data_IF_888426609641
#
_entry.id   IF_888426609641
#
_cell.length_a   1.000
_cell.length_b   1.000
_cell.length_c   1.000
_cell.angle_alpha   90.00
_cell.angle_beta   90.00
_cell.angle_gamma   90.00
#
_symmetry.space_group_name_H-M   'P 1'
#
loop_
_entity.id
_entity.type
_entity.pdbx_description
1 polymer ?
#
# COMPACT_ATOMS: atom_id res chain seq x y z
N UNK A 1 23.43 -5.17 -22.66
CA UNK A 1 23.14 -3.54 -23.90
C UNK A 1 23.34 -2.39 -22.79
N UNK A 2 24.04 -1.60 -23.12
CA UNK A 2 24.05 0.38 -22.93
C UNK A 2 22.57 0.80 -22.97
N UNK A 3 21.55 0.86 -22.51
CA UNK A 3 20.29 1.61 -22.12
C UNK A 3 20.59 2.81 -22.23
N UNK A 4 20.92 3.46 -22.59
CA UNK A 4 21.32 5.30 -22.14
C UNK A 4 20.44 5.93 -22.61
N UNK A 5 19.90 5.96 -23.71
CA UNK A 5 19.10 6.97 -24.50
C UNK A 5 17.59 6.48 -24.03
N UNK A 6 16.28 7.48 -24.06
CA UNK A 6 14.99 6.98 -23.50
C UNK A 6 14.39 6.16 -24.62
N UNK A 7 14.96 6.38 -25.90
CA UNK A 7 14.58 5.54 -27.33
C UNK A 7 14.90 4.03 -26.33
N UNK A 8 16.13 3.53 -26.48
CA UNK A 8 16.49 2.34 -26.06
C UNK A 8 15.81 1.58 -24.78
N UNK A 9 15.10 2.54 -23.82
CA UNK A 9 14.58 2.36 -22.66
C UNK A 9 13.47 1.84 -22.97
N UNK A 10 12.60 2.83 -23.67
CA UNK A 10 11.07 2.49 -24.29
C UNK A 10 10.51 0.99 -25.39
N UNK A 11 12.20 1.29 -25.71
CA UNK A 11 11.89 -0.34 -26.86
C UNK A 11 12.63 -1.65 -26.00
N UNK A 12 12.80 -1.19 -25.13
CA UNK A 12 12.91 -2.29 -24.24
C UNK A 12 11.72 -2.85 -23.22
N UNK A 13 11.09 -1.72 -23.03
CA UNK A 13 9.79 -1.81 -22.36
C UNK A 13 8.95 -2.59 -22.93
N UNK A 14 8.68 -1.86 -24.49
CA UNK A 14 8.09 -2.37 -25.43
C UNK A 14 8.17 -4.05 -25.29
N UNK A 15 9.35 -4.75 -25.82
CA UNK A 15 9.39 -6.10 -25.96
C UNK A 15 9.20 -6.72 -24.53
N UNK A 16 9.45 -6.61 -23.76
CA UNK A 16 8.80 -7.14 -22.29
C UNK A 16 7.61 -6.87 -21.78
N UNK A 17 7.02 -5.80 -22.29
CA UNK A 17 5.17 -5.78 -22.42
C UNK A 17 4.54 -6.78 -22.85
N UNK A 18 5.05 -7.54 -24.22
CA UNK A 18 4.45 -8.72 -24.63
C UNK A 18 3.23 -8.12 -25.14
N UNK A 19 3.03 -6.37 -25.70
CA UNK A 19 1.96 -6.10 -26.29
C UNK A 19 2.25 -6.04 -27.83
N UNK A 20 0.95 -5.96 -28.66
CA UNK A 20 1.09 -5.47 -30.11
C UNK A 20 1.31 -4.26 -30.03
N UNK A 21 1.92 -3.64 -30.98
CA UNK A 21 2.20 -2.28 -31.13
C UNK A 21 0.93 -1.10 -31.34
N UNK A 22 -0.33 -1.82 -31.80
CA UNK A 22 -1.84 -1.06 -31.74
C UNK A 22 -1.82 -0.67 -30.26
N UNK A 23 -2.13 -1.60 -29.72
CA UNK A 23 -2.36 -1.93 -28.00
C UNK A 23 -0.92 -1.11 -27.53
N UNK A 24 0.05 -1.10 -27.22
CA UNK A 24 0.40 -0.39 -27.03
C UNK A 24 1.02 1.33 -27.05
N UNK A 25 0.54 1.24 -28.63
CA UNK A 25 0.49 2.72 -29.05
C UNK A 25 -0.97 3.52 -28.08
N UNK A 26 -1.86 2.68 -27.89
CA UNK A 26 -3.42 3.16 -27.69
C UNK A 26 -3.00 3.51 -26.17
N UNK A 27 -2.44 2.48 -25.26
CA UNK A 27 -1.64 2.78 -24.01
C UNK A 27 -1.33 4.15 -23.47
N UNK A 28 -0.38 4.45 -24.69
CA UNK A 28 0.39 5.48 -24.66
C UNK A 28 0.27 6.57 -24.58
N UNK A 29 -0.98 6.69 -25.50
CA UNK A 29 -1.87 7.51 -26.76
C UNK A 29 -0.90 8.35 -27.77
N UNK A 30 -0.14 7.39 -28.42
CA UNK A 30 0.63 8.10 -29.59
C UNK A 30 -0.28 7.32 -31.04
N UNK A 31 0.24 7.73 -32.11
CA UNK A 31 0.01 6.95 -33.17
C UNK A 31 0.93 5.77 -33.58
N UNK A 32 0.35 4.31 -34.02
CA UNK A 32 0.90 3.24 -34.07
C UNK A 32 2.12 3.82 -35.33
N UNK A 33 2.18 4.74 -35.86
CA UNK A 33 2.85 4.76 -37.05
C UNK A 33 4.20 5.38 -36.26
N UNK A 34 4.05 6.26 -35.05
CA UNK A 34 5.15 7.02 -34.46
C UNK A 34 5.64 5.76 -33.64
N UNK A 35 4.97 5.06 -32.88
CA UNK A 35 5.75 3.74 -32.15
C UNK A 35 6.16 2.70 -33.03
N UNK A 36 5.79 2.19 -34.49
CA UNK A 36 6.20 1.95 -35.15
C UNK A 36 7.80 2.38 -35.87
N UNK A 37 7.79 3.93 -35.97
CA UNK A 37 9.34 4.48 -35.80
C UNK A 37 10.44 4.02 -35.66
N UNK A 38 9.46 4.35 -34.05
CA UNK A 38 10.71 4.40 -32.48
C UNK A 38 11.28 2.84 -32.19
N UNK A 39 10.34 2.04 -32.57
CA UNK A 39 10.46 0.73 -32.35
C UNK A 39 11.50 -0.11 -33.31
N UNK A 40 11.40 0.56 -35.06
CA UNK A 40 12.28 0.26 -35.57
C UNK A 40 13.47 0.94 -36.09
N UNK A 41 13.69 1.87 -34.98
CA UNK A 41 14.80 2.62 -35.02
C UNK A 41 15.07 3.69 -36.24
N UNK A 42 13.93 4.19 -36.80
CA UNK A 42 14.10 5.10 -37.79
C UNK A 42 14.28 6.19 -37.56
N UNK A 43 13.81 6.74 -36.63
CA UNK A 43 13.45 8.03 -36.02
C UNK A 43 14.38 7.94 -34.46
N UNK A 44 15.55 8.91 -34.73
CA UNK A 44 16.39 9.31 -33.20
C UNK A 44 15.89 10.38 -32.34
N UNK A 45 14.61 9.82 -32.16
CA UNK A 45 13.23 11.32 -31.22
C UNK A 45 13.21 10.39 -29.98
N UNK A 46 13.68 11.17 -29.25
CA UNK A 46 13.31 10.95 -27.79
C UNK A 46 11.95 11.03 -27.16
N UNK A 47 11.47 9.86 -26.95
CA UNK A 47 10.05 10.03 -26.20
C UNK A 47 9.53 11.12 -25.49
N UNK A 48 8.25 11.56 -25.86
CA UNK A 48 8.36 13.15 -24.98
C UNK A 48 7.95 12.84 -23.40
N UNK A 49 7.79 13.74 -22.84
CA UNK A 49 7.57 13.55 -21.15
C UNK A 49 6.63 12.84 -20.77
N UNK A 50 5.21 13.28 -21.77
CA UNK A 50 3.75 13.02 -21.43
C UNK A 50 3.63 11.02 -21.83
N UNK A 51 4.56 10.45 -22.57
CA UNK A 51 5.09 9.28 -22.35
C UNK A 51 5.46 8.60 -21.59
N UNK A 52 6.89 9.03 -21.17
CA UNK A 52 7.71 8.72 -19.78
C UNK A 52 6.66 8.58 -19.06
N UNK A 53 5.79 9.93 -18.50
CA UNK A 53 5.25 9.41 -17.28
C UNK A 53 4.29 8.44 -17.57
N UNK A 54 3.58 8.15 -18.86
CA UNK A 54 2.14 7.28 -19.26
C UNK A 54 3.16 6.01 -18.35
N UNK A 55 4.01 5.84 -19.00
CA UNK A 55 5.11 4.00 -19.42
C UNK A 55 4.99 3.87 -17.39
N UNK A 56 5.34 4.85 -16.99
CA UNK A 56 5.86 4.99 -15.35
C UNK A 56 4.49 4.32 -14.68
N UNK A 57 3.11 5.10 -15.00
CA UNK A 57 2.21 4.91 -14.59
C UNK A 57 1.42 3.51 -15.04
N UNK A 58 1.98 3.20 -15.85
CA UNK A 58 0.93 2.18 -16.27
C UNK A 58 1.75 0.63 -15.44
N UNK A 59 2.84 0.69 -15.77
CA UNK A 59 4.08 -0.25 -15.52
C UNK A 59 4.50 -0.26 -14.26
N UNK A 60 4.01 0.79 -13.70
CA UNK A 60 4.34 1.13 -12.37
C UNK A 60 6.10 1.03 -11.73
N UNK A 61 6.32 1.45 -12.72
CA UNK A 61 8.36 1.84 -13.13
C UNK A 61 8.10 2.70 -12.23
N UNK A 62 9.53 3.35 -11.34
CA UNK A 62 10.38 4.47 -11.01
C UNK A 62 10.44 5.37 -11.76
N UNK A 63 9.71 6.96 -11.05
CA UNK A 63 10.37 7.94 -12.09
C UNK A 63 11.80 7.72 -12.50
N UNK A 64 13.01 7.63 -11.97
CA UNK A 64 13.96 7.34 -11.79
C UNK A 64 14.96 6.55 -12.93
N UNK A 65 13.72 5.58 -13.98
CA UNK A 65 14.06 5.35 -14.81
C UNK A 65 14.81 5.83 -15.88
N UNK A 66 14.23 7.12 -15.96
CA UNK A 66 14.60 8.14 -17.38
C UNK A 66 15.88 8.78 -16.89
N UNK A 67 16.21 8.84 -15.91
CA UNK A 67 17.12 9.73 -15.58
C UNK A 67 18.73 8.75 -16.21
N UNK A 68 19.97 10.11 -16.30
CA UNK A 68 20.96 9.25 -16.58
C UNK A 68 21.89 8.38 -16.30
N UNK A 69 21.56 8.69 -15.00
CA UNK A 69 22.47 7.71 -13.74
C UNK A 69 21.66 5.92 -13.75
N UNK A 70 20.23 6.37 -14.20
CA UNK A 70 19.34 4.81 -14.24
C UNK A 70 19.93 4.01 -16.12
N UNK A 71 21.44 3.67 -16.13
CA UNK A 71 21.12 2.78 -17.38
C UNK A 71 22.12 1.30 -17.25
N UNK A 72 21.99 0.72 -18.49
CA UNK A 72 22.34 -1.01 -18.54
C UNK A 72 21.57 -1.71 -17.25
N UNK A 73 22.02 -2.47 -16.65
CA UNK A 73 21.60 -3.18 -15.50
C UNK A 73 20.47 -2.70 -14.80
N UNK A 74 21.39 -1.76 -14.05
CA UNK A 74 20.36 -1.38 -13.27
C UNK A 74 18.88 -0.67 -13.82
N UNK A 75 18.52 0.60 -14.96
CA UNK A 75 17.76 0.32 -15.86
C UNK A 75 16.34 -0.82 -15.82
N UNK A 76 17.37 -2.43 -15.68
CA UNK A 76 17.06 -3.82 -16.12
C UNK A 76 16.50 -3.95 -14.76
N UNK A 77 17.25 -4.11 -14.04
CA UNK A 77 16.32 -4.05 -12.58
C UNK A 77 15.63 -3.53 -12.20
N UNK A 78 15.57 -2.77 -12.53
CA UNK A 78 14.05 -1.51 -11.85
C UNK A 78 12.94 -1.72 -12.98
N UNK A 79 13.00 -2.20 -14.13
CA UNK A 79 11.91 -2.63 -14.81
C UNK A 79 11.17 -3.99 -14.68
N UNK A 80 12.71 -5.17 -13.96
CA UNK A 80 12.35 -6.51 -13.79
C UNK A 80 11.82 -7.07 -12.55
N UNK A 81 12.33 -6.36 -11.51
CA UNK A 81 12.04 -6.49 -9.91
C UNK A 81 10.47 -5.71 -9.95
N UNK A 82 9.66 -6.32 -10.56
CA UNK A 82 8.62 -6.35 -9.71
C UNK A 82 8.46 -5.45 -8.10
N UNK A 83 8.28 -4.80 -7.38
CA UNK A 83 8.08 -4.43 -5.96
C UNK A 83 7.75 -5.48 -5.18
N UNK A 84 8.44 -6.36 -4.78
CA UNK A 84 8.03 -7.70 -4.58
C UNK A 84 7.78 -7.89 -2.74
N UNK A 85 7.34 -7.18 -2.54
CA UNK A 85 6.89 -6.37 -1.15
C UNK A 85 5.55 -6.08 -1.19
N UNK A 86 5.51 -5.30 -1.78
CA UNK A 86 3.55 -5.47 -2.13
C UNK A 86 2.66 -6.04 -2.69
N UNK A 87 3.42 -6.51 -3.48
CA UNK A 87 2.34 -7.09 -4.70
C UNK A 87 2.64 -8.82 -3.83
N UNK A 88 3.30 -9.45 -2.74
CA UNK A 88 3.82 -10.44 -2.22
C UNK A 88 2.32 -10.60 -0.98
N UNK A 89 2.05 -9.12 -0.49
CA UNK A 89 1.30 -8.61 0.40
C UNK A 89 -0.33 -9.09 -0.28
N UNK A 90 -0.25 -8.76 -1.45
CA UNK A 90 -1.48 -8.76 -2.03
C UNK A 90 -2.11 -10.60 -2.38
N UNK A 91 -1.01 -10.79 -2.69
CA UNK A 91 -1.12 -12.99 -3.07
C UNK A 91 -1.33 -13.17 -1.94
N UNK A 92 -0.61 -13.04 -1.10
CA UNK A 92 -0.79 -13.71 0.19
C UNK A 92 -2.45 -13.41 1.31
N UNK A 93 -3.13 -12.35 0.59
CA UNK A 93 -4.56 -11.65 1.17
C UNK A 93 -4.49 -11.21 2.38
N UNK A 94 -5.02 -11.88 3.78
CA UNK A 94 -5.70 -10.97 4.79
C UNK A 94 -4.46 -11.61 5.59
N UNK A 95 -3.42 -12.75 5.32
CA UNK A 95 -2.42 -13.16 6.27
C UNK A 95 -1.30 -12.26 6.13
N UNK A 96 -0.67 -11.95 4.23
CA UNK A 96 0.14 -11.61 3.88
C UNK A 96 0.30 -10.00 4.44
N UNK A 97 -1.26 -9.06 4.60
CA UNK A 97 -1.33 -7.98 5.20
C UNK A 97 -1.04 -7.95 6.46
N UNK A 98 -1.61 -9.06 7.31
CA UNK A 98 -1.53 -9.11 8.94
C UNK A 98 -0.44 -9.83 8.87
N UNK A 99 0.53 -10.06 8.50
CA UNK A 99 2.24 -10.32 8.62
C UNK A 99 2.87 -9.38 8.34
N UNK A 100 2.80 -8.46 6.98
CA UNK A 100 3.09 -6.87 7.12
C UNK A 100 2.90 -6.26 8.13
N UNK A 101 1.48 -5.79 8.39
CA UNK A 101 1.34 -4.92 9.73
C UNK A 101 1.92 -5.22 10.85
N UNK A 102 2.18 -6.71 11.62
CA UNK A 102 2.60 -6.22 12.39
C UNK A 102 4.50 -6.71 12.55
N UNK A 103 4.93 -6.74 11.28
CA UNK A 103 6.70 -6.17 11.38
C UNK A 103 6.78 -4.79 11.25
N UNK A 104 5.54 -3.73 10.98
CA UNK A 104 5.68 -2.45 10.83
C UNK A 104 5.02 -1.90 12.34
N UNK A 105 4.48 -2.50 12.67
CA UNK A 105 4.21 -2.36 14.17
C UNK A 105 4.61 -2.88 15.51
N UNK A 106 6.20 -3.72 15.36
CA UNK A 106 7.00 -4.29 16.17
C UNK A 106 7.15 -3.50 16.91
N UNK A 107 7.76 -1.99 16.95
CA UNK A 107 7.95 -1.77 18.28
C UNK A 107 7.08 -0.39 18.98
N UNK A 108 6.03 0.34 17.52
CA UNK A 108 5.43 1.08 17.90
C UNK A 108 4.02 1.55 17.06
N UNK A 109 2.63 1.53 17.48
CA UNK A 109 1.81 1.68 16.60
C UNK A 109 1.19 2.58 16.36
N UNK A 110 1.16 3.34 15.37
CA UNK A 110 0.83 4.62 14.93
C UNK A 110 -0.32 4.34 14.22
N UNK A 111 -1.88 5.06 14.60
CA UNK A 111 -3.19 4.73 14.16
C UNK A 111 -3.87 6.04 13.59
N UNK A 112 -4.50 6.46 12.75
CA UNK A 112 -5.21 7.49 12.54
C UNK A 112 -6.52 7.06 11.71
N UNK A 113 -7.71 7.39 12.96
CA UNK A 113 -8.48 6.13 12.07
C UNK A 113 -10.53 7.36 12.93
N UNK A 114 -10.98 7.88 12.08
CA UNK A 114 -12.19 8.63 12.26
C UNK A 114 -12.71 7.78 13.04
N UNK A 115 -13.49 6.36 13.44
CA UNK A 115 -13.84 5.59 14.26
C UNK A 115 -13.08 5.02 14.93
N UNK A 116 -13.92 4.77 16.09
CA UNK A 116 -13.48 3.94 17.40
C UNK A 116 -15.01 2.98 17.90
N UNK A 117 -14.61 1.95 18.06
CA UNK A 117 -13.78 1.21 18.39
C UNK A 117 -13.02 0.70 16.95
N UNK A 118 -11.86 0.94 17.07
CA UNK A 118 -11.01 0.48 15.66
C UNK A 118 -10.91 -1.26 15.38
N UNK A 119 -10.72 -1.48 14.38
CA UNK A 119 -10.53 -2.79 14.49
C UNK A 119 -9.69 -3.70 15.51
N UNK A 120 -8.91 -3.44 16.16
CA UNK A 120 -8.31 -4.37 16.75
C UNK A 120 -8.99 -4.36 17.99
N UNK A 121 -9.70 -3.71 19.05
CA UNK A 121 -10.63 -3.22 20.27
C UNK A 121 -11.96 -4.27 19.52
N UNK A 122 -12.04 -4.18 18.25
CA UNK A 122 -13.31 -5.12 17.84
C UNK A 122 -12.59 -7.02 18.38
N UNK A 123 -11.89 -7.01 17.86
CA UNK A 123 -11.01 -8.43 17.34
C UNK A 123 -10.90 -8.70 18.80
N UNK A 124 -10.46 -8.36 20.21
CA UNK A 124 -10.56 -8.38 21.12
C UNK A 124 -11.61 -8.61 21.81
N UNK A 125 -12.63 -7.48 22.26
CA UNK A 125 -13.65 -7.50 22.72
C UNK A 125 -14.84 -8.04 22.60
N UNK A 126 -14.70 -8.71 20.95
CA UNK A 126 -16.28 -9.18 20.80
C UNK A 126 -15.49 -10.85 20.40
N UNK A 127 -16.43 -11.59 21.30
CA UNK A 127 -15.96 -12.86 20.57
C UNK A 127 -16.78 -13.86 19.78
N UNK A 128 -17.80 -13.00 19.35
CA UNK A 128 -18.69 -13.95 18.59
C UNK A 128 -19.66 -13.32 17.49
N UNK A 129 -19.89 -13.66 16.65
CA UNK A 129 -20.66 -14.39 16.20
C UNK A 129 -20.08 -14.91 14.37
N UNK A 130 -19.24 -13.80 13.76
CA UNK A 130 -18.46 -14.29 12.42
C UNK A 130 -17.12 -15.03 12.60
N UNK A 131 -17.11 -15.49 13.23
CA UNK A 131 -15.60 -16.72 12.59
C UNK A 131 -15.94 -17.02 11.48
N UNK A 132 -16.13 -16.49 10.52
CA UNK A 132 -14.91 -16.91 9.06
C UNK A 132 -13.98 -18.38 9.72
N UNK A 133 -14.18 -19.49 8.98
CA UNK A 133 -13.04 -19.86 9.15
C UNK A 133 -11.88 -19.70 8.59
N UNK A 134 -11.25 -19.21 9.04
CA UNK A 134 -9.54 -18.34 9.39
C UNK A 134 -8.63 -19.39 9.26
N UNK A 135 -7.26 -19.58 8.73
CA UNK A 135 -6.23 -20.13 8.60
C UNK A 135 -6.17 -20.27 10.22
N UNK A 136 -5.52 -21.18 11.21
CA UNK A 136 -4.77 -21.60 12.03
C UNK A 136 -3.46 -20.35 12.19
N UNK A 137 -2.83 -20.04 11.12
CA UNK A 137 -1.68 -19.03 11.36
C UNK A 137 -2.38 -17.81 11.34
N UNK A 138 -3.33 -17.01 10.79
CA UNK A 138 -3.90 -16.05 11.04
C UNK A 138 -4.41 -15.90 12.83
N UNK A 139 -4.52 -17.06 13.09
CA UNK A 139 -5.50 -16.53 14.20
C UNK A 139 -3.79 -16.53 15.62
N UNK A 140 -3.30 -17.05 15.48
CA UNK A 140 -1.72 -17.30 15.69
C UNK A 140 -1.08 -15.88 15.70
N UNK A 141 -1.08 -15.25 14.62
CA UNK A 141 -0.67 -13.99 14.04
C UNK A 141 -1.74 -12.65 14.85
N UNK A 142 -3.08 -12.98 14.60
CA UNK A 142 -3.59 -12.03 15.93
C UNK A 142 -3.40 -12.39 17.47
N UNK A 143 -3.40 -13.30 17.71
CA UNK A 143 -2.91 -13.55 19.36
C UNK A 143 -1.73 -13.14 19.52
N UNK A 144 -0.78 -13.47 19.13
CA UNK A 144 0.54 -12.58 18.98
C UNK A 144 0.84 -11.00 19.18
N UNK A 145 -0.38 -10.24 18.20
CA UNK A 145 -0.48 -9.14 18.02
C UNK A 145 -1.09 -8.46 19.11
N UNK A 146 -1.74 -9.44 19.24
CA UNK A 146 -2.83 -8.58 20.79
C UNK A 146 -1.74 -8.76 22.25
N UNK A 147 -1.22 -10.05 22.24
CA UNK A 147 0.02 -10.02 23.11
C UNK A 147 0.76 -9.20 23.36
N UNK A 148 1.84 -8.81 22.06
CA UNK A 148 2.40 -7.15 21.59
C UNK A 148 2.07 -5.88 22.35
N UNK A 149 0.87 -5.62 21.99
CA UNK A 149 -0.01 -4.26 22.42
C UNK A 149 -0.20 -4.55 23.89
N UNK A 150 -0.55 -5.85 24.34
CA UNK A 150 -0.34 -5.89 26.13
C UNK A 150 0.54 -5.56 26.28
N UNK A 151 1.84 -5.75 26.22
CA UNK A 151 3.22 -5.06 27.32
C UNK A 151 3.13 -3.93 27.30
N UNK A 152 3.56 -3.80 28.31
CA UNK A 152 3.84 -1.96 29.11
C UNK A 152 4.55 -1.37 28.58
N UNK A 153 5.47 -1.97 27.78
CA UNK A 153 7.08 -1.51 27.52
C UNK A 153 6.38 -0.75 25.85
N UNK A 154 5.22 -1.40 25.08
CA UNK A 154 4.72 -0.69 23.64
C UNK A 154 3.76 0.41 23.71
N UNK A 155 4.49 1.13 22.59
CA UNK A 155 4.01 2.16 22.42
C UNK A 155 3.16 2.70 21.14
N UNK A 156 1.86 3.25 21.48
CA UNK A 156 0.45 3.49 20.96
C UNK A 156 0.31 4.78 20.52
N UNK A 157 0.33 5.24 19.74
CA UNK A 157 -0.13 6.55 19.33
C UNK A 157 -1.55 6.38 18.35
N UNK A 158 -2.66 6.91 19.07
CA UNK A 158 -4.10 6.73 18.11
C UNK A 158 -4.85 8.11 18.34
N UNK A 159 -5.11 8.34 16.98
CA UNK A 159 -6.01 9.37 16.99
C UNK A 159 -7.78 8.79 15.73
N UNK A 160 -8.45 9.55 17.04
CA UNK A 160 -9.89 9.09 16.80
C UNK A 160 -10.71 10.44 16.81
N UNK A 161 -11.76 10.42 15.64
CA UNK A 161 -12.10 11.83 15.72
C UNK A 161 -13.14 12.04 17.23
N UNK A 162 -12.76 12.95 17.91
CA UNK A 162 -14.18 13.18 19.07
C UNK A 162 -15.47 12.65 19.12
N UNK A 163 -15.73 13.20 18.29
CA UNK A 163 -17.26 12.65 18.10
C UNK A 163 -17.49 10.84 18.79
N UNK A 164 -16.67 9.80 17.84
CA UNK A 164 -17.00 9.17 17.99
C UNK A 164 -15.87 8.31 19.21
N UNK A 165 -15.25 8.82 19.46
CA UNK A 165 -14.54 8.26 21.20
C UNK A 165 -16.18 8.45 22.27
N UNK A 166 -16.51 9.41 22.27
CA UNK A 166 -17.92 10.16 22.86
C UNK A 166 -18.72 9.00 22.74
N UNK A 167 -19.27 8.70 21.20
CA UNK A 167 -20.54 7.91 20.50
C UNK A 167 -20.05 6.35 21.60
N UNK A 168 -18.75 6.25 21.34
CA UNK A 168 -18.69 5.08 22.26
C UNK A 168 -18.40 5.00 23.76
N UNK A 169 -18.20 6.00 24.28
CA UNK A 169 -18.19 6.12 26.22
C UNK A 169 -19.49 6.20 26.36
N UNK A 170 -21.20 6.62 25.59
CA UNK A 170 -22.33 6.71 25.48
C UNK A 170 -22.86 5.25 25.11
N UNK A 171 -22.01 4.20 24.55
CA UNK A 171 -22.76 3.13 23.73
C UNK A 171 -22.72 2.12 25.47
N UNK A 172 -23.32 1.04 24.78
CA UNK A 172 -23.82 0.23 25.86
C UNK A 172 -22.79 -0.68 26.44
N UNK A 173 -21.81 -1.00 25.15
CA UNK A 173 -20.39 -1.66 25.70
C UNK A 173 -19.31 -1.20 26.07
N UNK A 174 -19.69 0.28 26.06
CA UNK A 174 -18.33 1.01 26.64
C UNK A 174 -18.86 2.15 27.90
N UNK A 175 -20.01 1.74 28.10
CA UNK A 175 -20.78 2.41 29.34
C UNK A 175 -20.27 1.33 31.04
N UNK A 176 -19.31 1.84 31.15
CA UNK A 176 -18.49 1.05 32.39
C UNK A 176 -18.82 1.95 33.68
N UNK A 177 -18.98 3.38 33.29
CA UNK A 177 -19.03 4.63 33.93
C UNK A 177 -20.55 4.99 34.59
N UNK A 178 -21.15 5.32 35.55
CA UNK A 178 -22.75 5.44 36.49
C UNK A 178 -22.99 7.14 35.43
N UNK A 179 -23.86 7.50 35.51
CA UNK A 179 -24.00 8.96 34.47
C UNK A 179 -23.78 9.72 35.70
N UNK A 180 -23.42 9.95 36.90
CA UNK A 180 -22.64 10.80 37.94
C UNK A 180 -21.14 11.18 37.53
N UNK A 181 -20.33 9.67 37.17
CA UNK A 181 -18.85 9.66 36.72
C UNK A 181 -18.94 9.81 35.35
N UNK A 182 -19.92 10.32 34.86
CA UNK A 182 -19.47 10.61 33.65
C UNK A 182 -19.80 12.38 33.51
N UNK A 183 -20.70 13.01 34.55
CA UNK A 183 -20.48 14.46 34.28
C UNK A 183 -19.38 14.74 34.73
N UNK A 184 -18.93 14.09 36.21
CA UNK A 184 -17.33 14.45 36.70
C UNK A 184 -16.10 14.72 35.69
N UNK A 185 -16.03 13.12 34.89
CA UNK A 185 -15.02 13.21 33.70
C UNK A 185 -15.38 14.63 32.64
N UNK A 186 -16.44 15.11 32.34
CA UNK A 186 -16.75 16.23 31.86
C UNK A 186 -16.93 17.10 32.41
N UNK A 187 -16.59 17.49 33.74
CA UNK A 187 -16.36 18.89 34.66
C UNK A 187 -15.01 18.83 34.79
N UNK A 188 -14.08 18.20 34.10
CA UNK A 188 -12.12 17.60 34.39
C UNK A 188 -11.83 18.19 32.97
N UNK A 189 -12.50 18.19 31.93
CA UNK A 189 -12.40 18.94 30.17
C UNK A 189 -12.12 20.22 30.36
N UNK A 190 -13.22 20.79 30.94
CA UNK A 190 -13.09 22.28 31.42
C UNK A 190 -13.03 23.19 32.61
#
# INVERSE_FOLDING_TARGET
MNYKSGLEKLIEIYKRSNLSISKFASLIQKDRRTVTSWIDNLAQVEPPLDVKEKLCQLFRYPDFIWEEGCSGDEFLKSITQIPQKEIRIIDEGYFGRLSYIMELEANRRFVIQAQFPGPMYRDTAVKRIYRTKTSKEIEELKEKRIDQMLRYDYDTTEWYSIKSVLSFCYSEIGNFYTKEEKIKILDLIY
#
